data_IF_044247062600
#
_entry.id   IF_044247062600
#
_cell.length_a   1.000
_cell.length_b   1.000
_cell.length_c   1.000
_cell.angle_alpha   90.00
_cell.angle_beta   90.00
_cell.angle_gamma   90.00
#
_symmetry.space_group_name_H-M   'P 1'
#
loop_
_entity.id
_entity.type
_entity.pdbx_description
1 polymer ?
#
# COMPACT_ATOMS: atom_id res chain seq x y z
N UNK A 1 30.83 9.92 7.32
CA UNK A 1 30.24 10.62 8.64
C UNK A 1 29.62 11.82 8.17
N UNK A 2 28.94 11.90 8.87
CA UNK A 2 27.99 13.49 8.21
C UNK A 2 26.64 13.16 7.19
N UNK A 3 25.77 12.94 7.14
CA UNK A 3 24.72 14.09 6.99
C UNK A 3 22.99 13.59 6.91
N UNK A 4 23.06 11.98 6.88
CA UNK A 4 21.80 11.05 7.04
C UNK A 4 21.27 11.73 7.86
N UNK A 5 21.20 11.78 8.91
CA UNK A 5 20.01 12.43 9.99
C UNK A 5 19.62 13.78 10.15
N UNK A 6 20.52 14.58 8.76
CA UNK A 6 19.89 16.07 8.57
C UNK A 6 18.40 15.97 7.24
N UNK A 7 19.27 14.59 6.45
CA UNK A 7 18.35 14.23 5.44
C UNK A 7 16.97 14.11 5.67
N UNK A 8 16.89 12.86 6.53
CA UNK A 8 15.88 12.45 7.11
C UNK A 8 14.82 12.84 7.51
N UNK A 9 15.54 14.22 8.57
CA UNK A 9 14.34 15.12 9.16
C UNK A 9 13.79 16.08 7.95
N UNK A 10 14.35 16.28 7.22
CA UNK A 10 14.52 17.30 5.93
C UNK A 10 13.34 16.56 4.86
N UNK A 11 13.29 15.31 4.95
CA UNK A 11 12.79 14.75 3.66
C UNK A 11 11.80 14.63 3.70
N UNK A 12 11.11 13.81 4.91
CA UNK A 12 9.97 13.47 5.95
C UNK A 12 8.84 14.88 5.96
N UNK A 13 9.89 16.19 6.05
CA UNK A 13 9.21 17.17 6.30
C UNK A 13 8.86 17.65 5.63
N UNK A 14 9.25 17.13 3.74
CA UNK A 14 8.50 18.22 2.63
C UNK A 14 8.17 16.87 1.49
N UNK A 15 8.58 15.84 2.00
CA UNK A 15 7.68 14.78 0.91
C UNK A 15 7.32 13.59 1.52
N UNK A 16 6.11 13.51 1.80
CA UNK A 16 5.23 12.19 2.52
C UNK A 16 4.78 11.61 1.19
N UNK A 17 5.88 10.09 1.47
CA UNK A 17 5.48 8.71 1.08
C UNK A 17 5.27 8.76 -0.66
N UNK A 18 6.01 7.68 -1.19
CA UNK A 18 5.77 7.76 -2.79
C UNK A 18 6.33 6.48 -3.35
N UNK A 19 5.32 5.81 -4.26
CA UNK A 19 6.23 4.59 -4.86
C UNK A 19 5.84 3.91 -6.57
N UNK A 20 6.61 3.70 -7.32
CA UNK A 20 6.86 3.90 -8.70
C UNK A 20 6.58 2.33 -9.90
N UNK A 21 5.72 2.46 -10.34
CA UNK A 21 5.86 1.61 -11.66
C UNK A 21 5.72 0.05 -12.42
N UNK A 22 4.66 -0.25 -13.13
CA UNK A 22 5.44 -1.34 -14.00
C UNK A 22 5.19 -1.82 -15.89
N UNK A 23 5.03 -2.52 -16.22
CA UNK A 23 4.29 -2.69 -17.72
C UNK A 23 4.08 -4.30 -17.95
N UNK A 24 3.05 -4.61 -18.60
CA UNK A 24 2.61 -5.82 -18.96
C UNK A 24 1.95 -7.25 -18.28
N UNK A 25 1.55 -7.86 -18.43
CA UNK A 25 -0.04 -7.59 -18.70
C UNK A 25 -1.25 -8.74 -18.39
N UNK A 26 -0.79 -8.64 -16.83
CA UNK A 26 -2.44 -9.08 -16.63
C UNK A 26 -3.92 -8.38 -16.74
N UNK A 27 -4.46 -8.67 -17.43
CA UNK A 27 -5.95 -7.93 -17.21
C UNK A 27 -6.54 -7.65 -16.10
N UNK A 28 -5.94 -6.51 -15.53
CA UNK A 28 -7.08 -6.53 -14.65
C UNK A 28 -8.49 -6.81 -15.04
N UNK A 29 -9.56 -7.82 -13.96
CA UNK A 29 -10.96 -7.91 -14.44
C UNK A 29 -10.95 -6.53 -13.80
N UNK A 30 -11.71 -5.40 -14.64
CA UNK A 30 -12.64 -4.06 -14.20
C UNK A 30 -13.69 -4.73 -13.55
N UNK A 31 -13.68 -6.13 -12.86
CA UNK A 31 -15.22 -5.65 -12.15
C UNK A 31 -15.51 -4.79 -11.47
N UNK A 32 -16.16 -3.94 -12.04
CA UNK A 32 -16.60 -2.10 -11.30
C UNK A 32 -17.22 -2.86 -9.52
N UNK A 33 -17.13 -3.59 -9.37
CA UNK A 33 -17.70 -4.13 -8.32
C UNK A 33 -16.89 -3.68 -6.88
N UNK A 34 -16.83 -3.44 -6.15
CA UNK A 34 -16.14 -3.45 -4.85
C UNK A 34 -16.43 -5.12 -3.83
N UNK A 35 -15.59 -5.13 -4.16
CA UNK A 35 -14.86 -6.63 -3.75
C UNK A 35 -14.37 -7.12 -2.03
N UNK A 36 -14.51 -7.54 -0.95
CA UNK A 36 -14.09 -7.32 0.78
C UNK A 36 -12.78 -8.30 -0.24
N UNK A 37 -11.32 -8.02 0.47
CA UNK A 37 -10.38 -8.62 0.93
C UNK A 37 -11.00 -10.14 1.00
N UNK A 38 -10.17 -10.89 0.48
CA UNK A 38 -10.10 -12.53 0.72
C UNK A 38 -8.92 -12.81 1.75
N UNK A 39 -9.69 -13.45 2.60
CA UNK A 39 -9.16 -13.71 3.33
C UNK A 39 -7.54 -15.46 3.10
N UNK A 40 -6.78 -15.76 3.88
CA UNK A 40 -6.22 -16.44 3.58
C UNK A 40 -5.60 -17.01 5.30
N UNK A 41 -4.45 -18.24 5.28
CA UNK A 41 -4.58 -18.55 6.79
C UNK A 41 -3.66 -17.82 7.76
N UNK A 42 -3.62 -17.89 8.77
CA UNK A 42 -2.92 -17.14 9.57
C UNK A 42 -1.61 -17.75 9.69
N UNK A 43 -1.03 -19.22 9.41
CA UNK A 43 -0.25 -19.52 9.45
C UNK A 43 0.61 -20.00 10.93
N UNK A 44 1.35 -21.06 11.44
CA UNK A 44 1.86 -20.88 12.75
C UNK A 44 2.61 -19.88 13.59
N UNK A 45 2.63 -18.64 12.50
CA UNK A 45 3.77 -18.09 12.86
C UNK A 45 3.58 -16.28 13.51
N UNK A 46 1.95 -16.30 14.00
CA UNK A 46 1.39 -15.64 14.46
C UNK A 46 1.64 -15.47 15.49
N UNK A 47 1.99 -13.97 16.26
CA UNK A 47 2.39 -13.88 17.53
C UNK A 47 1.91 -12.90 18.45
N UNK A 48 1.07 -11.74 17.61
CA UNK A 48 0.33 -10.95 18.47
C UNK A 48 1.44 -9.66 19.40
N UNK A 49 0.65 -9.03 20.03
CA UNK A 49 1.56 -7.89 20.66
C UNK A 49 2.37 -7.18 20.68
N UNK A 50 2.46 -7.16 19.16
CA UNK A 50 3.77 -6.36 17.90
C UNK A 50 3.59 -5.08 18.39
N UNK A 51 5.36 -4.31 18.30
CA UNK A 51 5.47 -3.01 18.61
C UNK A 51 4.68 -2.38 18.02
N UNK A 52 4.31 -1.16 18.29
CA UNK A 52 3.60 0.03 17.64
C UNK A 52 4.34 0.30 16.44
N UNK A 53 5.31 0.02 15.52
CA UNK A 53 6.08 1.09 14.56
C UNK A 53 5.99 0.51 13.16
N UNK A 54 6.46 1.76 12.38
CA UNK A 54 6.14 2.15 10.96
C UNK A 54 7.47 1.36 10.11
N UNK A 55 8.46 1.04 11.12
CA UNK A 55 9.54 0.72 10.64
C UNK A 55 10.02 -0.60 11.33
N UNK A 56 9.58 -1.91 10.81
CA UNK A 56 10.09 -3.06 11.71
C UNK A 56 10.83 -3.95 11.00
N UNK A 57 12.01 -3.28 10.19
CA UNK A 57 12.99 -4.13 9.79
C UNK A 57 14.35 -3.40 10.44
N UNK A 58 15.18 -4.25 10.62
CA UNK A 58 16.51 -3.61 11.56
C UNK A 58 16.96 -2.62 11.04
N UNK A 59 17.65 -1.70 11.17
CA UNK A 59 18.15 -0.65 10.39
C UNK A 59 19.64 -0.49 10.40
N UNK A 60 19.83 -1.37 9.41
CA UNK A 60 21.40 -1.57 8.91
C UNK A 60 21.73 -0.17 7.38
N UNK A 61 21.84 0.50 8.11
CA UNK A 61 22.14 1.34 6.60
C UNK A 61 23.43 1.51 5.68
N UNK A 62 24.28 0.12 6.30
CA UNK A 62 25.73 -0.05 5.30
C UNK A 62 25.18 -1.44 4.63
N UNK A 63 24.15 -2.39 4.58
CA UNK A 63 24.02 -3.40 3.82
C UNK A 63 23.35 -3.23 2.64
N UNK A 64 23.72 -2.85 1.74
CA UNK A 64 23.52 -2.76 0.28
C UNK A 64 23.07 -3.95 -0.12
N UNK A 65 22.57 -5.18 0.47
CA UNK A 65 22.54 -6.19 -0.38
C UNK A 65 21.02 -6.44 0.44
N UNK A 66 20.03 -5.50 1.23
CA UNK A 66 18.66 -5.23 1.74
C UNK A 66 17.77 -4.60 0.74
N UNK A 67 16.49 -5.81 0.01
CA UNK A 67 15.57 -5.24 -0.63
C UNK A 67 14.55 -4.41 0.32
N UNK A 68 15.14 -3.29 0.18
CA UNK A 68 13.86 -2.48 0.95
C UNK A 68 12.64 -2.49 0.44
N UNK A 69 11.69 -2.61 1.51
CA UNK A 69 10.43 -2.48 1.26
C UNK A 69 9.34 -1.49 1.52
N UNK A 70 8.74 -0.61 0.60
CA UNK A 70 7.61 0.33 1.88
C UNK A 70 6.27 -0.35 1.50
N UNK A 71 5.68 -1.00 2.21
CA UNK A 71 4.23 -1.57 1.99
C UNK A 71 3.29 -1.25 2.80
N UNK A 72 2.38 -0.66 1.91
CA UNK A 72 1.05 0.90 2.14
C UNK A 72 -0.28 0.07 1.64
N UNK A 73 -1.29 1.26 2.18
CA UNK A 73 -3.06 0.82 1.78
C UNK A 73 -3.17 1.62 2.88
N UNK A 74 -5.02 1.72 2.25
CA UNK A 74 -5.79 2.11 2.57
C UNK A 74 -7.13 0.85 3.00
N UNK A 75 -7.46 0.94 4.11
CA UNK A 75 -8.80 0.41 4.94
C UNK A 75 -9.82 1.31 4.42
N UNK A 76 -10.60 0.48 3.51
CA UNK A 76 -12.37 0.59 3.32
C UNK A 76 -13.26 0.09 4.12
N UNK A 77 -14.77 0.55 4.44
CA UNK A 77 -15.53 -0.19 4.48
C UNK A 77 -16.40 -0.88 3.09
N UNK A 78 -17.30 -1.71 3.29
CA UNK A 78 -18.24 -2.20 1.95
C UNK A 78 -18.38 -1.89 0.92
N UNK A 79 -17.94 -0.72 0.77
CA UNK A 79 -18.51 0.50 -0.51
C UNK A 79 -16.67 0.69 -1.04
N UNK A 80 -15.68 -0.05 -0.53
CA UNK A 80 -14.49 0.51 -1.42
C UNK A 80 -14.44 2.06 -1.56
N UNK A 81 -15.11 2.60 -0.60
CA UNK A 81 -15.01 4.20 -0.95
C UNK A 81 -14.80 5.09 0.79
N UNK A 82 -15.18 4.38 1.40
CA UNK A 82 -15.35 5.09 2.74
C UNK A 82 -14.35 4.30 3.58
N UNK A 83 -13.42 5.23 3.99
CA UNK A 83 -11.96 4.66 4.99
C UNK A 83 -12.40 4.86 6.30
N UNK A 84 -11.36 3.84 6.83
CA UNK A 84 -12.00 3.33 8.14
C UNK A 84 -10.38 3.60 9.06
N UNK A 85 -10.57 4.86 9.70
CA UNK A 85 -10.05 5.59 11.10
C UNK A 85 -9.79 4.37 11.69
N UNK A 86 -8.89 4.36 12.68
CA UNK A 86 -7.89 3.64 13.62
C UNK A 86 -8.68 2.35 13.76
N UNK A 87 -8.15 1.79 12.54
CA UNK A 87 -8.52 0.30 12.01
C UNK A 87 -6.95 -0.28 12.64
N UNK A 88 -6.98 -1.20 13.30
CA UNK A 88 -5.16 -1.54 13.65
C UNK A 88 -5.10 -3.31 12.38
N UNK A 89 -4.17 -2.62 12.09
CA UNK A 89 -3.11 -3.33 11.26
C UNK A 89 -2.07 -3.64 11.48
N UNK A 90 -1.82 -5.01 11.72
CA UNK A 90 -0.83 -6.01 11.91
C UNK A 90 -0.13 -7.03 10.33
N UNK A 91 1.07 -6.67 10.93
CA UNK A 91 1.71 -7.42 9.93
C UNK A 91 2.75 -8.01 10.28
N UNK A 92 3.57 -9.41 9.54
CA UNK A 92 4.53 -10.29 10.10
C UNK A 92 4.95 -11.34 8.79
N UNK A 93 6.05 -11.02 8.74
CA UNK A 93 6.48 -12.13 7.84
C UNK A 93 8.46 -12.98 8.05
N UNK A 94 8.70 -13.72 7.19
CA UNK A 94 10.11 -13.95 7.40
C UNK A 94 10.96 -12.97 6.88
N UNK A 95 12.06 -12.69 7.31
CA UNK A 95 13.18 -12.00 6.92
C UNK A 95 13.80 -12.79 5.23
N UNK A 96 14.87 -11.89 4.68
CA UNK A 96 14.91 -11.71 3.66
C UNK A 96 15.81 -13.21 3.12
N UNK A 97 16.40 -13.77 4.24
CA UNK A 97 17.52 -14.59 3.75
C UNK A 97 18.28 -14.49 2.76
N UNK A 98 18.67 -15.27 1.78
CA UNK A 98 19.43 -15.14 0.94
C UNK A 98 18.80 -16.48 0.18
N UNK A 99 19.85 -16.02 -1.49
CA UNK A 99 19.33 -16.96 -3.04
C UNK A 99 20.61 -17.90 -3.32
N UNK A 100 20.77 -19.06 -3.09
CA UNK A 100 22.27 -19.28 -3.58
C UNK A 100 21.83 -20.02 -5.27
N UNK A 101 22.62 -19.11 -5.98
CA UNK A 101 22.35 -19.83 -7.08
C UNK A 101 22.94 -21.01 -7.84
N UNK A 102 23.29 -21.52 -6.93
CA UNK A 102 24.54 -22.90 -7.63
C UNK A 102 23.74 -24.09 -7.14
N UNK A 103 22.69 -23.77 -6.44
CA UNK A 103 21.93 -25.02 -5.80
C UNK A 103 20.67 -24.90 -5.71
N UNK A 104 20.31 -23.75 -6.54
CA UNK A 104 18.89 -23.38 -6.93
C UNK A 104 17.65 -23.22 -5.03
N UNK A 105 18.34 -22.86 -4.25
CA UNK A 105 17.94 -23.17 -2.87
C UNK A 105 18.12 -21.64 -2.20
N UNK A 106 16.35 -21.10 -1.51
CA UNK A 106 16.50 -20.30 -0.37
C UNK A 106 17.02 -20.74 0.72
N UNK A 107 17.84 -19.64 1.32
CA UNK A 107 19.10 -20.12 2.50
C UNK A 107 18.30 -19.07 3.72
N UNK A 108 18.48 -19.29 4.92
CA UNK A 108 18.53 -18.69 5.91
C UNK A 108 16.98 -17.91 6.12
N UNK A 109 15.84 -17.78 5.37
CA UNK A 109 14.79 -17.25 5.32
C UNK A 109 14.05 -17.42 6.41
N UNK A 110 13.96 -17.09 7.40
CA UNK A 110 13.03 -17.32 8.86
C UNK A 110 12.32 -16.07 9.73
N UNK A 111 11.24 -17.23 10.43
CA UNK A 111 10.55 -16.01 11.25
C UNK A 111 11.37 -15.63 12.51
N UNK A 112 11.90 -14.27 12.79
CA UNK A 112 12.34 -13.95 13.40
C UNK A 112 11.47 -13.49 15.11
N UNK A 113 11.82 -13.77 16.29
CA UNK A 113 11.08 -12.96 17.03
C UNK A 113 10.90 -11.65 17.42
N UNK A 114 11.59 -10.82 16.97
CA UNK A 114 11.92 -9.15 17.77
C UNK A 114 11.40 -8.11 16.06
N UNK A 115 11.93 -8.58 15.11
CA UNK A 115 12.02 -8.08 13.62
C UNK A 115 11.09 -8.30 12.38
N UNK A 116 10.50 -7.83 11.34
CA UNK A 116 9.50 -8.23 10.55
C UNK A 116 8.45 -8.20 11.26
N UNK A 117 8.23 -7.85 12.24
CA UNK A 117 6.74 -7.77 12.57
C UNK A 117 6.19 -6.46 12.72
N UNK A 118 4.97 -5.93 13.13
CA UNK A 118 4.87 -4.67 13.49
C UNK A 118 3.21 -4.27 13.52
N UNK A 119 2.69 -3.63 14.34
CA UNK A 119 1.07 -3.41 14.25
C UNK A 119 1.29 -1.68 13.92
N UNK A 120 -0.46 -1.15 13.30
CA UNK A 120 -0.23 0.23 13.40
C UNK A 120 -1.67 0.52 13.24
N UNK A 121 -2.22 1.50 13.81
CA UNK A 121 -3.46 1.68 13.95
C UNK A 121 -3.68 2.86 12.46
N UNK A 122 -4.46 2.60 11.69
CA UNK A 122 -4.55 3.64 10.07
C UNK A 122 -4.70 5.43 10.86
N UNK A 123 -4.29 5.91 10.09
CA UNK A 123 -4.85 7.32 10.12
C UNK A 123 -6.38 7.91 10.26
N UNK A 124 -6.76 8.86 10.01
CA UNK A 124 -8.02 9.88 9.68
C UNK A 124 -8.24 9.41 8.95
N UNK A 125 -8.00 9.05 7.51
CA UNK A 125 -8.25 9.01 6.44
C UNK A 125 -8.04 7.10 5.56
N UNK A 126 -8.20 6.51 6.97
CA UNK A 126 -7.73 4.90 6.55
C UNK A 126 -5.96 4.57 6.25
N UNK A 127 -5.37 4.99 5.81
CA UNK A 127 -3.98 5.02 5.80
C UNK A 127 -3.50 4.03 6.51
N UNK A 128 -2.90 2.95 6.44
CA UNK A 128 -1.44 2.75 6.36
C UNK A 128 0.22 2.32 6.02
N UNK A 129 1.21 2.44 6.86
CA UNK A 129 2.48 2.34 6.51
C UNK A 129 3.27 1.54 6.74
N UNK A 130 4.33 0.41 6.29
CA UNK A 130 5.70 -0.03 7.00
C UNK A 130 6.43 0.20 5.95
N UNK A 131 8.00 0.14 6.78
CA UNK A 131 8.92 0.38 6.18
C UNK A 131 9.66 -1.23 6.62
N UNK A 132 10.16 -2.10 5.82
CA UNK A 132 10.62 -3.43 5.83
C UNK A 132 11.39 -3.77 4.92
N UNK A 133 11.47 -5.31 4.68
CA UNK A 133 12.44 -5.67 3.73
C UNK A 133 11.80 -6.43 2.76
N UNK A 134 11.42 -7.09 1.23
CA UNK A 134 11.17 -8.24 0.56
C UNK A 134 11.36 -9.39 1.21
N UNK A 135 10.41 -10.48 1.41
CA UNK A 135 10.81 -11.60 2.57
C UNK A 135 11.14 -12.84 1.81
N UNK A 136 11.87 -13.05 2.09
CA UNK A 136 12.53 -14.87 1.41
C UNK A 136 11.69 -15.95 1.36
N UNK A 137 12.00 -16.69 0.86
CA UNK A 137 11.34 -18.12 0.62
C UNK A 137 11.94 -19.23 1.52
N UNK A 138 10.42 -19.95 2.30
CA UNK A 138 10.99 -20.76 3.08
C UNK A 138 10.23 -22.29 2.58
N UNK A 139 10.59 -22.92 2.92
CA UNK A 139 10.24 -24.37 2.38
C UNK A 139 8.60 -24.83 3.37
N UNK A 140 7.81 -25.58 2.59
CA UNK A 140 6.95 -26.15 3.50
C UNK A 140 6.80 -27.59 2.81
N UNK A 141 7.25 -28.54 3.34
CA UNK A 141 7.16 -29.78 3.07
C UNK A 141 8.21 -29.92 1.78
N UNK A 142 8.21 -30.14 0.51
CA UNK A 142 8.88 -30.58 -0.47
C UNK A 142 8.66 -29.12 -1.57
N UNK A 143 8.05 -27.70 -1.35
CA UNK A 143 7.90 -26.77 -2.36
C UNK A 143 8.54 -25.71 -1.60
N UNK A 144 9.04 -24.94 -2.38
CA UNK A 144 8.84 -22.99 -1.22
C UNK A 144 7.94 -22.82 -1.46
N UNK A 145 7.30 -22.08 0.01
CA UNK A 145 6.40 -20.80 -0.26
C UNK A 145 6.61 -19.31 -1.17
N UNK A 146 6.36 -19.10 -1.68
CA UNK A 146 6.12 -17.61 -2.81
C UNK A 146 6.84 -17.19 -1.08
N UNK A 147 7.39 -15.51 -1.39
CA UNK A 147 7.58 -14.24 -0.87
C UNK A 147 6.02 -13.97 -0.98
N UNK A 148 5.86 -14.29 0.84
CA UNK A 148 4.40 -13.26 1.40
C UNK A 148 4.78 -12.60 2.90
N UNK A 149 3.81 -11.35 2.52
CA UNK A 149 3.51 -10.84 4.22
C UNK A 149 2.39 -11.24 4.68
N UNK A 150 2.18 -11.66 5.83
CA UNK A 150 0.86 -11.85 6.63
C UNK A 150 0.20 -10.59 7.07
N UNK A 151 -1.00 -10.57 6.85
CA UNK A 151 -1.76 -9.64 7.28
C UNK A 151 -2.76 -10.22 8.52
N UNK A 152 -3.11 -9.23 9.93
CA UNK A 152 -4.11 -9.17 10.37
C UNK A 152 -4.95 -7.52 10.75
N UNK A 153 -6.31 -7.54 10.07
CA UNK A 153 -6.75 -6.43 9.99
C UNK A 153 -7.96 -6.56 10.97
N UNK A 154 -7.86 -5.84 12.07
CA UNK A 154 -9.27 -5.67 13.08
C UNK A 154 -9.87 -4.11 13.42
N UNK A 155 -11.25 -4.17 13.54
CA UNK A 155 -12.15 -2.83 13.31
C UNK A 155 -13.13 -3.19 13.72
N UNK A 156 -13.09 -3.06 15.39
CA UNK A 156 -14.38 -3.10 16.35
C UNK A 156 -14.62 -4.60 16.57
N UNK A 157 -15.75 -5.50 15.96
CA UNK A 157 -15.96 -7.10 16.18
C UNK A 157 -15.02 -7.58 14.97
N UNK A 158 -14.97 -6.97 13.97
CA UNK A 158 -14.28 -7.78 12.36
C UNK A 158 -13.16 -7.77 12.88
N UNK A 159 -12.43 -8.90 12.30
CA UNK A 159 -11.07 -8.97 12.23
C UNK A 159 -10.98 -10.07 10.61
N UNK A 160 -9.97 -9.62 9.84
CA UNK A 160 -9.51 -9.94 8.88
C UNK A 160 -8.01 -10.58 8.68
N UNK A 161 -8.03 -11.86 8.66
CA UNK A 161 -6.57 -12.51 8.52
C UNK A 161 -6.51 -12.48 6.64
N UNK A 162 -4.99 -12.13 6.22
CA UNK A 162 -4.60 -12.52 4.83
C UNK A 162 -3.56 -12.58 4.45
N UNK A 163 -2.79 -12.78 3.27
CA UNK A 163 -1.45 -13.08 2.75
C UNK A 163 -1.75 -11.96 1.73
N UNK A 164 -0.31 -11.28 1.64
CA UNK A 164 0.03 -10.96 -0.04
C UNK A 164 1.01 -11.56 -0.39
N UNK A 165 1.10 -11.57 -1.55
CA UNK A 165 2.07 -12.35 -2.66
C UNK A 165 2.66 -11.34 -3.74
N UNK A 166 3.84 -11.68 -4.19
CA UNK A 166 4.37 -10.83 -5.07
C UNK A 166 4.29 -11.11 -6.64
N UNK A 167 4.05 -10.29 -7.57
CA UNK A 167 3.75 -10.77 -9.30
C UNK A 167 5.49 -10.97 -9.39
N UNK A 168 5.16 -11.98 -10.65
CA UNK A 168 6.40 -12.73 -11.14
C UNK A 168 7.00 -13.46 -10.41
N UNK A 169 6.56 -13.81 -8.96
CA UNK A 169 7.04 -15.37 -7.95
C UNK A 169 7.07 -16.43 -8.52
N UNK A 170 8.21 -17.18 -9.07
CA UNK A 170 7.62 -18.11 -9.75
C UNK A 170 7.33 -19.64 -8.69
N UNK A 171 7.24 -19.46 -7.27
CA UNK A 171 6.18 -20.24 -6.36
C UNK A 171 5.43 -20.47 -6.50
N UNK A 172 4.65 -19.27 -6.47
CA UNK A 172 3.17 -19.22 -6.45
C UNK A 172 2.29 -20.34 -7.10
N UNK A 173 2.53 -20.98 -8.32
CA UNK A 173 1.75 -22.45 -8.76
C UNK A 173 2.02 -23.88 -8.11
N UNK A 174 2.76 -23.77 -7.20
CA UNK A 174 3.14 -24.55 -6.12
C UNK A 174 2.40 -24.39 -5.19
N UNK A 175 2.07 -23.39 -4.70
CA UNK A 175 1.55 -22.80 -3.11
C UNK A 175 -0.14 -23.02 -3.34
N UNK A 176 -1.11 -23.72 -2.40
CA UNK A 176 -2.20 -24.13 -2.35
C UNK A 176 -2.58 -22.93 -2.31
N UNK A 177 -2.46 -21.66 -1.17
CA UNK A 177 -3.04 -20.43 -1.18
C UNK A 177 -2.37 -19.53 -2.11
N UNK A 178 -1.74 -19.23 -2.53
CA UNK A 178 -1.36 -18.18 -3.16
C UNK A 178 -1.68 -18.19 -4.50
N UNK A 179 -1.66 -20.10 -5.14
CA UNK A 179 -2.37 -20.28 -6.55
C UNK A 179 -4.15 -20.46 -7.01
N UNK A 180 -4.75 -19.85 -5.60
CA UNK A 180 -5.62 -19.87 -5.47
C UNK A 180 -6.48 -18.86 -6.23
N UNK A 181 -7.56 -19.13 -6.79
CA UNK A 181 -8.59 -17.82 -7.60
C UNK A 181 -8.58 -16.94 -6.90
N UNK A 182 -9.23 -17.13 -5.88
CA UNK A 182 -9.42 -16.26 -4.75
C UNK A 182 -7.76 -15.17 -3.96
N UNK A 183 -6.73 -15.44 -4.78
CA UNK A 183 -5.38 -15.06 -4.25
C UNK A 183 -5.13 -14.02 -5.57
N UNK A 184 -6.18 -13.75 -6.46
CA UNK A 184 -5.32 -12.46 -7.59
C UNK A 184 -5.62 -11.02 -6.98
N UNK A 185 -6.39 -10.74 -6.15
CA UNK A 185 -6.02 -9.26 -5.47
C UNK A 185 -5.34 -9.52 -4.40
N UNK A 186 -4.87 -10.16 -4.25
CA UNK A 186 -3.50 -10.19 -3.44
C UNK A 186 -2.10 -10.66 -3.86
N UNK A 187 -1.85 -10.71 -5.11
CA UNK A 187 -0.87 -10.65 -5.28
C UNK A 187 -0.41 -9.68 -6.50
N UNK A 188 0.26 -8.69 -5.00
CA UNK A 188 0.37 -7.29 -5.72
C UNK A 188 2.25 -7.19 -7.02
N UNK A 189 1.79 -6.58 -7.45
CA UNK A 189 3.14 -5.48 -7.92
C UNK A 189 4.39 -4.69 -7.28
N UNK A 190 5.66 -4.59 -7.47
CA UNK A 190 5.88 -4.07 -6.73
C UNK A 190 6.91 -2.92 -7.28
N UNK A 191 7.55 -1.67 -6.79
CA UNK A 191 7.51 -0.37 -7.42
C UNK A 191 8.75 0.50 -6.55
N UNK A 192 9.79 -0.06 -7.87
CA UNK A 192 10.96 0.89 -7.87
C UNK A 192 11.36 2.39 -7.37
N UNK A 193 11.26 3.00 -6.10
CA UNK A 193 11.97 4.35 -6.25
C UNK A 193 13.57 4.62 -6.95
N UNK A 194 13.85 5.93 -6.82
CA UNK A 194 15.21 6.31 -7.25
C UNK A 194 16.21 6.02 -6.74
N UNK A 195 16.17 5.28 -5.49
CA UNK A 195 16.62 4.95 -4.36
C UNK A 195 16.85 3.04 -4.20
N UNK A 196 16.23 2.71 -5.35
CA UNK A 196 16.37 1.07 -5.27
C UNK A 196 15.36 0.64 -4.33
N UNK A 197 14.50 1.57 -3.42
CA UNK A 197 13.23 0.88 -2.18
C UNK A 197 12.30 0.63 -3.09
N UNK A 198 11.78 -1.04 -3.29
CA UNK A 198 10.32 -0.83 -3.76
C UNK A 198 9.42 -1.05 -2.96
N UNK A 199 8.03 -0.48 -3.32
CA UNK A 199 6.98 -0.35 -3.06
C UNK A 199 6.44 -0.90 -3.42
N UNK A 200 4.76 -1.42 -2.61
CA UNK A 200 3.71 -2.17 -2.42
C UNK A 200 2.68 -1.40 -2.15
N UNK A 201 1.66 -1.01 -2.75
CA UNK A 201 -0.27 -1.44 -2.45
C UNK A 201 -0.32 -2.41 -2.34
N UNK A 202 -1.32 -2.55 -1.26
CA UNK A 202 -2.46 -3.15 -0.75
C UNK A 202 -3.67 -2.50 0.25
N UNK A 203 -4.78 -1.82 -0.93
CA UNK A 203 -5.75 -1.69 -0.18
C UNK A 203 -6.60 -2.72 0.21
N UNK A 204 -7.12 -2.57 1.54
CA UNK A 204 -8.02 -3.41 2.16
C UNK A 204 -9.46 -3.16 2.48
N UNK A 205 -10.36 -4.06 1.91
CA UNK A 205 -12.33 -3.73 2.18
C UNK A 205 -12.42 -4.55 3.06
N UNK A 206 -12.91 -3.96 4.23
CA UNK A 206 -13.25 -4.88 5.08
C UNK A 206 -14.67 -5.00 5.51
N UNK A 207 -15.74 -5.91 5.53
CA UNK A 207 -17.18 -6.63 5.31
C UNK A 207 -17.47 -5.51 6.39
N UNK A 208 -17.72 -4.48 6.55
CA UNK A 208 -18.47 -3.35 7.14
C UNK A 208 -18.87 -2.27 6.69
N UNK A 209 -20.12 -2.13 6.61
CA UNK A 209 -21.15 -1.09 6.24
C UNK A 209 -20.41 0.48 6.78
N UNK A 210 -20.54 1.35 5.77
CA UNK A 210 -19.90 2.52 5.76
C UNK A 210 -21.05 3.17 7.20
N UNK A 211 -22.03 3.01 7.65
CA UNK A 211 -22.83 3.54 8.57
C UNK A 211 -22.44 3.60 9.68
N UNK A 212 -21.63 2.08 10.03
CA UNK A 212 -21.07 1.34 10.75
C UNK A 212 -19.52 2.12 11.91
N UNK A 213 -19.02 2.95 10.32
CA UNK A 213 -17.62 3.84 10.44
C UNK A 213 -17.49 4.66 11.60
N UNK A 214 -17.04 4.63 12.90
CA UNK A 214 -16.91 5.67 13.67
C UNK A 214 -16.18 6.81 13.31
N UNK A 215 -16.39 7.56 12.16
CA UNK A 215 -15.24 9.14 12.09
C UNK A 215 -16.15 9.90 12.87
N UNK A 216 -15.45 9.81 14.13
CA UNK A 216 -15.22 11.24 14.81
C UNK A 216 -15.74 12.45 13.93
N UNK A 217 -16.41 13.38 14.34
CA UNK A 217 -17.00 14.61 13.86
C UNK A 217 -15.41 15.23 13.37
N UNK A 218 -14.37 14.89 12.67
CA UNK A 218 -13.42 15.46 12.15
C UNK A 218 -14.32 16.49 10.84
N UNK A 219 -14.32 17.60 11.43
CA UNK A 219 -15.25 18.54 10.71
C UNK A 219 -14.74 18.58 8.93
N UNK A 220 -16.03 18.12 8.29
CA UNK A 220 -16.13 18.38 6.88
C UNK A 220 -15.34 19.52 6.14
N UNK A 221 -15.16 20.20 7.15
CA UNK A 221 -13.97 21.73 6.53
C UNK A 221 -12.90 21.48 6.21
N UNK A 222 -12.03 20.27 6.77
CA UNK A 222 -10.99 20.22 6.27
C UNK A 222 -10.29 18.93 5.28
N UNK A 223 -11.34 18.09 5.25
CA UNK A 223 -10.91 16.81 4.14
C UNK A 223 -11.27 17.70 2.73
N UNK A 224 -10.48 17.48 1.77
CA UNK A 224 -10.40 18.13 0.45
C UNK A 224 -11.26 16.97 -0.59
N UNK A 225 -10.97 15.67 -0.55
CA UNK A 225 -11.01 14.44 -1.43
C UNK A 225 -11.75 13.74 -0.42
N UNK A 226 -12.94 13.34 -1.19
CA UNK A 226 -13.93 12.63 -0.60
C UNK A 226 -13.41 11.35 -1.05
N UNK A 227 -13.27 10.70 -2.52
CA UNK A 227 -12.80 9.77 -2.72
C UNK A 227 -11.76 9.61 -4.04
N UNK A 228 -11.34 8.83 -4.40
CA UNK A 228 -10.81 8.24 -5.75
C UNK A 228 -11.20 6.83 -6.17
N UNK A 229 -12.10 6.45 -6.62
CA UNK A 229 -12.23 5.01 -7.28
C UNK A 229 -12.68 4.59 -8.33
N UNK A 230 -12.50 3.45 -9.27
CA UNK A 230 -11.85 2.69 -8.61
C UNK A 230 -10.35 3.27 -8.57
N UNK A 231 -9.34 2.57 -7.70
CA UNK A 231 -8.15 2.42 -7.66
C UNK A 231 -7.41 1.13 -7.61
N UNK A 232 -7.09 0.45 -8.23
CA UNK A 232 -5.97 1.11 -9.46
C UNK A 232 -7.16 1.69 -10.78
N UNK A 233 -6.24 2.49 -11.12
CA UNK A 233 -7.59 3.72 -12.11
C UNK A 233 -7.69 3.00 -13.20
N UNK A 234 -9.13 3.37 -13.34
CA UNK A 234 -9.38 2.66 -14.63
C UNK A 234 -10.03 4.14 -15.83
N UNK A 235 -10.51 3.69 -16.69
CA UNK A 235 -11.11 4.93 -17.79
C UNK A 235 -12.22 5.16 -17.03
N UNK A 236 -13.10 4.75 -15.73
CA UNK A 236 -14.19 5.30 -15.24
C UNK A 236 -13.59 6.07 -13.78
N UNK A 237 -12.25 6.32 -13.64
CA UNK A 237 -11.98 6.32 -12.16
C UNK A 237 -12.60 8.09 -12.25
N UNK A 238 -13.21 8.33 -10.95
CA UNK A 238 -13.91 9.45 -10.75
C UNK A 238 -12.79 10.12 -9.20
N UNK A 239 -12.19 11.40 -9.18
CA UNK A 239 -12.04 11.90 -7.72
C UNK A 239 -12.87 12.60 -7.59
N UNK A 240 -13.85 12.13 -6.31
CA UNK A 240 -15.11 13.37 -5.78
C UNK A 240 -14.05 14.25 -4.61
N UNK A 241 -14.51 15.18 -5.25
CA UNK A 241 -13.67 16.21 -4.07
C UNK A 241 -15.00 16.67 -2.89
N UNK A 242 -14.91 17.13 -1.85
CA UNK A 242 -15.80 18.01 -0.67
C UNK A 242 -15.95 19.31 -1.35
N UNK A 243 -17.37 20.38 -1.45
CA UNK A 243 -17.34 21.55 -1.53
C UNK A 243 -16.07 22.77 -1.25
N UNK A 244 -15.39 22.49 -0.41
CA UNK A 244 -13.91 22.77 -0.28
C UNK A 244 -13.20 23.39 -1.08
N UNK A 245 -12.90 21.61 -2.02
CA UNK A 245 -12.46 21.19 -3.36
C UNK A 245 -12.78 21.83 -4.36
N UNK A 246 -13.87 22.73 -4.23
CA UNK A 246 -14.24 23.51 -5.52
C UNK A 246 -12.81 24.43 -5.70
N UNK A 247 -12.28 25.00 -7.18
CA UNK A 247 -11.49 26.08 -7.56
C UNK A 247 -10.23 25.63 -6.97
N UNK A 248 -9.37 24.14 -6.71
CA UNK A 248 -8.60 24.00 -5.98
C UNK A 248 -7.21 23.90 -7.17
N UNK A 249 -6.07 23.86 -6.83
CA UNK A 249 -4.72 23.47 -7.66
C UNK A 249 -4.85 22.28 -7.26
N UNK A 250 -4.98 21.33 -8.47
CA UNK A 250 -4.26 20.08 -8.13
C UNK A 250 -2.99 19.82 -8.69
N UNK A 251 -2.49 18.73 -8.21
CA UNK A 251 -0.79 18.38 -8.52
C UNK A 251 -0.60 16.81 -8.66
N UNK A 252 -0.42 16.21 -9.28
CA UNK A 252 0.32 15.22 -9.75
C UNK A 252 1.25 14.79 -9.72
N UNK A 253 2.25 14.03 -9.16
CA UNK A 253 3.35 13.76 -8.87
C UNK A 253 3.75 12.00 -9.22
N UNK A 254 4.96 12.25 -10.03
CA UNK A 254 5.72 10.42 -9.61
C UNK A 254 6.61 11.01 -8.16
N UNK A 255 7.04 9.57 -8.03
CA UNK A 255 6.93 8.54 -6.55
C UNK A 255 8.52 9.72 -6.17
N UNK A 256 9.62 9.63 -7.26
CA UNK A 256 10.99 10.87 -6.85
C UNK A 256 10.09 11.79 -6.26
N UNK A 257 9.38 12.47 -6.65
CA UNK A 257 8.70 13.63 -6.17
C UNK A 257 8.15 14.81 -7.28
N UNK A 258 8.73 14.00 -8.63
CA UNK A 258 8.68 14.88 -10.11
C UNK A 258 6.93 15.39 -10.33
N UNK A 259 7.03 16.58 -10.13
CA UNK A 259 5.75 17.45 -11.11
C UNK A 259 5.61 16.56 -12.47
N UNK A 260 4.31 15.98 -12.71
CA UNK A 260 3.61 15.45 -14.26
C UNK A 260 2.42 16.38 -14.27
N UNK A 261 1.68 16.54 -13.88
CA UNK A 261 0.24 17.85 -14.32
C UNK A 261 0.16 18.90 -12.94
N UNK A 262 0.19 19.94 -13.04
CA UNK A 262 -0.42 21.08 -12.76
C UNK A 262 -1.47 21.76 -13.21
N UNK A 263 -2.74 21.56 -12.94
CA UNK A 263 -4.09 21.76 -13.19
C UNK A 263 -4.97 22.61 -12.15
N UNK A 264 -5.75 23.96 -12.02
CA UNK A 264 -6.64 24.50 -11.96
C UNK A 264 -8.17 23.48 -12.02
N UNK A 265 -8.41 23.05 -11.01
CA UNK A 265 -9.70 22.61 -11.03
C UNK A 265 -10.96 23.13 -10.55
N UNK A 266 -12.00 23.44 -11.53
CA UNK A 266 -13.45 24.01 -10.87
C UNK A 266 -14.78 23.05 -10.80
N UNK A 267 -14.75 21.99 -10.82
CA UNK A 267 -15.04 20.55 -10.55
C UNK A 267 -14.95 20.26 -9.01
N UNK A 268 -16.62 19.33 -8.58
CA UNK A 268 -16.49 18.49 -7.07
C UNK A 268 -15.92 16.73 -7.63
N UNK A 269 -16.43 16.72 -9.19
CA UNK A 269 -16.02 15.27 -9.50
C UNK A 269 -15.60 15.58 -11.40
N UNK A 270 -14.34 14.81 -10.90
CA UNK A 270 -13.12 14.80 -11.91
C UNK A 270 -12.83 13.42 -12.49
N UNK A 271 -13.13 13.24 -13.83
CA UNK A 271 -12.38 12.13 -14.38
C UNK A 271 -10.84 12.20 -14.24
N UNK A 272 -9.63 11.66 -13.60
CA UNK A 272 -8.45 12.00 -13.81
C UNK A 272 -7.67 11.42 -15.08
N UNK A 273 -8.48 10.83 -15.96
CA UNK A 273 -7.89 10.54 -17.23
C UNK A 273 -8.00 11.88 -18.01
N UNK A 274 -8.55 12.77 -17.36
CA UNK A 274 -9.28 14.34 -18.57
C UNK A 274 -8.02 15.16 -17.79
N UNK A 275 -7.76 14.95 -16.45
CA UNK A 275 -6.44 15.84 -16.41
C UNK A 275 -5.02 15.66 -16.94
N UNK A 276 -5.14 14.41 -17.05
CA UNK A 276 -3.50 13.64 -17.88
C UNK A 276 -3.54 14.54 -19.43
N UNK A 277 -2.37 15.24 -19.30
CA UNK A 277 -1.85 15.78 -20.80
C UNK A 277 -1.47 15.13 -21.83
N UNK A 278 -1.50 13.72 -21.75
CA UNK A 278 -0.35 12.62 -21.87
C UNK A 278 -0.58 11.51 -21.08
N UNK A 279 -0.82 10.27 -21.65
CA UNK A 279 -1.05 8.77 -20.94
C UNK A 279 0.23 8.44 -19.96
N UNK A 280 0.01 8.83 -18.70
CA UNK A 280 1.04 7.99 -17.91
C UNK A 280 1.42 6.71 -17.88
N UNK A 281 2.48 6.55 -17.28
CA UNK A 281 3.31 5.02 -17.06
C UNK A 281 1.77 4.23 -16.07
N UNK A 282 1.91 3.05 -16.39
CA UNK A 282 1.27 2.26 -14.80
C UNK A 282 2.26 2.53 -14.03
N UNK A 283 1.40 2.82 -12.57
CA UNK A 283 2.59 2.52 -11.80
C UNK A 283 1.58 4.06 -10.31
N UNK A 284 2.23 3.72 -9.77
CA UNK A 284 1.72 4.66 -8.24
C UNK A 284 1.81 5.83 -8.56
N UNK A 285 1.39 7.16 -7.86
CA UNK A 285 1.17 8.59 -7.79
C UNK A 285 0.67 9.32 -6.67
N UNK A 286 1.07 10.38 -6.72
CA UNK A 286 0.46 11.26 -5.58
C UNK A 286 -0.30 12.23 -6.53
N UNK A 287 -1.74 12.40 -5.78
CA UNK A 287 -2.66 12.80 -6.10
C UNK A 287 -2.56 14.63 -4.58
N UNK A 288 -1.46 15.46 -5.09
CA UNK A 288 -2.11 16.56 -4.15
C UNK A 288 -3.37 17.55 -4.51
N UNK A 289 -4.15 18.08 -3.73
CA UNK A 289 -4.94 18.98 -4.12
C UNK A 289 -4.76 20.01 -3.20
N UNK A 290 -4.30 21.08 -3.67
CA UNK A 290 -4.52 22.48 -3.00
C UNK A 290 -5.77 23.64 -2.69
N UNK A 291 -6.47 24.41 -2.14
CA UNK A 291 -7.47 24.97 -2.18
C UNK A 291 -7.25 26.38 -1.21
N UNK A 292 -7.65 27.32 -2.07
CA UNK A 292 -7.52 28.46 -2.19
C UNK A 292 -7.77 29.34 -0.36
N UNK A 293 -8.63 28.22 0.29
CA UNK A 293 -8.58 28.63 1.48
C UNK A 293 -7.08 28.41 2.51
N UNK A 294 -6.58 27.67 1.59
CA UNK A 294 -4.96 26.95 2.24
C UNK A 294 -5.44 25.67 2.50
N UNK A 295 -6.34 24.68 2.58
CA UNK A 295 -5.78 23.37 2.73
C UNK A 295 -5.62 22.77 1.64
N UNK A 296 -4.63 21.41 1.91
CA UNK A 296 -4.08 20.91 1.17
C UNK A 296 -4.17 19.57 1.58
N UNK A 297 -4.78 18.51 0.38
CA UNK A 297 -4.67 16.92 1.19
C UNK A 297 -3.90 15.96 0.24
N UNK A 298 -3.54 15.22 0.47
CA UNK A 298 -2.37 13.93 -0.30
C UNK A 298 -3.16 12.90 -0.32
N UNK A 299 -3.28 12.17 -1.49
CA UNK A 299 -3.56 10.95 -1.62
C UNK A 299 -2.96 10.34 -3.07
N UNK A 300 -2.84 8.94 -2.87
CA UNK A 300 -1.47 8.21 -4.01
C UNK A 300 -3.04 7.30 -4.48
N UNK A 301 -2.75 7.17 -6.36
CA UNK A 301 -3.67 6.04 -6.86
C UNK A 301 -2.52 5.73 -7.55
N UNK A 302 -3.31 4.08 -8.31
CA UNK A 302 -2.54 3.51 -8.56
C UNK A 302 -2.84 3.68 -10.44
N UNK A 303 -1.75 3.46 -11.40
CA UNK A 303 -1.99 3.14 -12.73
C UNK A 303 -1.94 1.51 -13.54
#
# INVERSE_FOLDING_TARGET
>A
MKNYRRFFIKTLMKLGVISLLPTKLYAFNSNDGCEITTSDIEGPFYAGNYLNLYNITPFDINDSNQNFLIISGTVYASDCKTPIPNALVEIWHANQGSFNSKTNEFLNSSYEKNYFRGQINTDNFGNYSFLTVIPGKYLNGSYYRPSHIHYKVTYLNTELTSQIYFDGDISIPLDPWASSENASDRIITLFPDSNDISNGIFDITLNISPDNINTTNIENNTSVINTIYPNPISSNTIIKLNKCGKNSQIEIYDVNGNLIVRKINSATEINLLDFLDKPIGRGIYILKISTSNGLSQIKRFVV
#
